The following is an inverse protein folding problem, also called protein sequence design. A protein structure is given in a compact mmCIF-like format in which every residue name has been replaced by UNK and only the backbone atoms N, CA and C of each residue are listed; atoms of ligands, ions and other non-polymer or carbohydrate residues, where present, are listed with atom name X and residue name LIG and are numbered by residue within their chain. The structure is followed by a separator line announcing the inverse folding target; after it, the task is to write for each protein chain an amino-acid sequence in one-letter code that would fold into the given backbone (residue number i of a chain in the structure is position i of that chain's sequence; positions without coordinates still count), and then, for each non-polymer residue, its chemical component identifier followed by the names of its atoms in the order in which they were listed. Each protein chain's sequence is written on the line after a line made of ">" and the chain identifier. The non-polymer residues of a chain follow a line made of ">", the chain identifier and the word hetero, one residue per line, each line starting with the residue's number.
data_IF_911278775535
#
_entry.id   IF_911278775535
#
_cell.length_a   1.000
_cell.length_b   1.000
_cell.length_c   1.000
_cell.angle_alpha   90.00
_cell.angle_beta   90.00
_cell.angle_gamma   90.00
#
_symmetry.space_group_name_H-M   'P 1'
#
loop_
_entity.id
_entity.type
_entity.pdbx_description
1 polymer ?
#
# COMPACT_ATOMS: atom_id res chain seq x y z
N UNK A 1 5.42 16.57 20.98
CA UNK A 1 4.52 15.32 20.76
C UNK A 1 4.41 14.41 19.31
N UNK A 2 4.67 13.05 19.38
CA UNK A 2 4.28 12.79 17.99
C UNK A 2 3.14 12.92 16.87
N UNK A 3 3.30 13.53 16.06
CA UNK A 3 2.61 13.63 14.82
C UNK A 3 1.81 12.60 14.55
N UNK A 4 0.91 12.11 14.75
CA UNK A 4 0.32 11.10 14.05
C UNK A 4 -0.41 11.26 12.87
N UNK A 5 -1.24 12.54 12.30
CA UNK A 5 -1.29 13.12 11.18
C UNK A 5 -0.33 12.62 9.73
N UNK A 6 0.88 13.20 10.18
CA UNK A 6 1.83 12.91 9.33
C UNK A 6 3.23 12.15 9.52
N UNK A 7 2.79 11.31 10.12
CA UNK A 7 2.92 9.94 9.99
C UNK A 7 1.94 8.87 9.14
N UNK A 8 0.72 9.38 8.95
CA UNK A 8 -0.52 8.42 8.48
C UNK A 8 -0.09 9.08 6.78
N UNK A 9 0.16 10.23 6.65
CA UNK A 9 0.21 10.53 5.57
C UNK A 9 1.51 10.02 4.64
N UNK A 10 2.51 9.45 5.18
CA UNK A 10 3.62 8.85 4.47
C UNK A 10 3.42 7.59 4.12
N UNK A 11 2.65 6.82 5.45
CA UNK A 11 2.32 5.36 5.51
C UNK A 11 1.01 5.31 4.26
N UNK A 12 0.16 6.03 4.32
CA UNK A 12 -0.38 6.25 2.88
C UNK A 12 -0.20 6.26 1.48
N UNK A 13 1.37 7.07 1.24
CA UNK A 13 1.67 7.43 -0.12
C UNK A 13 2.63 6.05 -0.39
N UNK A 14 3.04 5.34 1.26
CA UNK A 14 3.79 4.40 1.12
C UNK A 14 3.30 3.07 0.03
N UNK A 15 2.04 2.86 0.88
CA UNK A 15 0.60 2.30 0.68
C UNK A 15 0.18 1.51 -1.34
N UNK A 16 0.07 3.33 -1.34
CA UNK A 16 -0.22 3.98 -2.48
C UNK A 16 0.54 3.27 -3.59
N UNK A 17 2.00 3.31 -3.87
CA UNK A 17 3.07 3.11 -4.36
C UNK A 17 2.74 1.58 -4.64
N UNK A 18 2.48 0.53 -3.21
CA UNK A 18 2.32 -0.66 -3.69
C UNK A 18 1.30 -1.22 -3.80
N UNK A 19 -0.29 -0.43 -4.01
CA UNK A 19 -0.87 -0.44 -4.74
C UNK A 19 -1.09 -0.29 -6.41
N UNK A 20 -0.32 1.06 -6.58
CA UNK A 20 -0.01 0.71 -8.19
C UNK A 20 0.90 -0.28 -8.67
N UNK A 21 2.11 -0.63 -8.16
CA UNK A 21 3.05 -1.49 -8.66
C UNK A 21 2.25 -2.87 -8.55
N UNK A 22 1.00 -3.05 -8.10
CA UNK A 22 0.09 -4.56 -7.85
C UNK A 22 -0.27 -4.23 -9.83
N UNK A 23 -0.80 -2.73 -9.82
CA UNK A 23 -1.48 -2.80 -11.38
C UNK A 23 -0.65 -3.13 -12.61
N UNK A 24 0.65 -3.14 -12.15
CA UNK A 24 1.59 -3.50 -13.16
C UNK A 24 1.92 -5.20 -13.21
N UNK A 25 1.46 -5.84 -12.46
CA UNK A 25 0.90 -7.37 -12.22
C UNK A 25 -0.27 -7.47 -13.10
N UNK A 26 -1.12 -7.22 -12.69
CA UNK A 26 -2.41 -6.88 -13.75
C UNK A 26 -2.45 -6.98 -14.79
N UNK A 27 -1.79 -6.10 -15.16
CA UNK A 27 -1.05 -5.68 -16.73
C UNK A 27 -0.17 -6.72 -17.27
N UNK A 28 0.01 -7.88 -16.70
CA UNK A 28 1.08 -8.63 -17.23
C UNK A 28 -0.10 -9.79 -16.91
N UNK A 29 -0.91 -10.07 -16.22
CA UNK A 29 -1.69 -11.12 -16.24
C UNK A 29 -2.65 -11.06 -17.59
N UNK A 30 -3.09 -9.61 -17.85
CA UNK A 30 -3.95 -9.33 -19.04
C UNK A 30 -3.05 -9.91 -19.95
N UNK A 31 -2.19 -9.86 -20.09
CA UNK A 31 -1.22 -9.92 -21.31
C UNK A 31 -1.20 -11.06 -21.78
N UNK A 32 -0.84 -11.76 -20.55
CA UNK A 32 -1.06 -13.71 -20.50
C UNK A 32 -2.46 -14.62 -20.47
N UNK A 33 -3.46 -13.61 -20.51
CA UNK A 33 -4.23 -13.88 -20.07
C UNK A 33 -5.01 -15.13 -18.65
N UNK A 34 -3.90 -14.42 -18.20
CA UNK A 34 -3.81 -15.34 -16.78
C UNK A 34 -5.54 -15.77 -15.43
N UNK A 35 -5.77 -16.48 -15.50
CA UNK A 35 -7.25 -16.24 -14.08
C UNK A 35 -7.22 -15.78 -13.35
N UNK A 36 -5.35 -15.21 -12.64
CA UNK A 36 -5.57 -14.31 -11.66
C UNK A 36 -5.69 -12.61 -11.31
N UNK A 37 -6.61 -12.07 -12.69
CA UNK A 37 -6.84 -10.92 -13.16
C UNK A 37 -7.44 -10.60 -11.73
N UNK A 38 -8.20 -11.49 -11.65
CA UNK A 38 -9.85 -10.15 -10.87
C UNK A 38 -9.19 -10.49 -8.86
N UNK A 39 -8.01 -11.47 -8.55
CA UNK A 39 -7.62 -11.54 -7.37
C UNK A 39 -6.87 -10.47 -7.55
N UNK A 40 -6.17 -10.18 -8.23
CA UNK A 40 -4.75 -8.89 -8.03
C UNK A 40 -5.22 -7.89 -8.62
N UNK A 41 -6.52 -7.75 -9.40
CA UNK A 41 -7.24 -6.17 -9.31
C UNK A 41 -7.85 -5.71 -8.10
N UNK A 42 -8.79 -7.07 -7.48
CA UNK A 42 -9.11 -6.84 -5.89
C UNK A 42 -8.00 -6.32 -4.76
N UNK A 43 -6.76 -6.98 -4.76
CA UNK A 43 -5.61 -6.28 -4.21
C UNK A 43 -5.55 -5.17 -4.49
N UNK A 44 -4.99 -5.39 -5.52
CA UNK A 44 -4.56 -3.13 -5.90
C UNK A 44 -6.10 -2.37 -5.64
N UNK A 45 -6.66 -2.74 -5.86
CA UNK A 45 -8.11 -1.67 -5.04
C UNK A 45 -8.38 -1.73 -3.95
N UNK A 46 -8.10 -2.19 -2.97
CA UNK A 46 -8.29 -1.87 -1.35
C UNK A 46 -7.47 -1.81 -1.46
N UNK A 47 -5.75 -2.09 -1.60
CA UNK A 47 -4.47 -1.45 -1.26
C UNK A 47 -4.45 0.69 -1.87
N UNK A 48 -4.70 0.60 -2.59
CA UNK A 48 -4.96 2.26 -3.03
C UNK A 48 -6.02 2.99 -2.62
N UNK A 49 -7.10 2.37 -2.57
CA UNK A 49 -8.56 3.02 -2.05
C UNK A 49 -7.72 3.25 -0.43
N UNK A 50 -7.43 2.45 0.39
CA UNK A 50 -6.87 2.47 2.00
C UNK A 50 -5.69 3.62 1.84
N UNK A 51 -4.74 3.38 1.17
CA UNK A 51 -3.75 4.16 1.01
C UNK A 51 -3.63 5.77 0.56
N UNK A 52 -5.22 6.16 -0.01
CA UNK A 52 -5.74 7.22 -0.56
C UNK A 52 -6.21 7.78 0.54
N UNK A 53 -7.45 7.02 1.81
CA UNK A 53 -7.68 7.61 2.97
C UNK A 53 -6.92 8.05 3.88
N UNK A 54 -5.81 7.25 3.90
CA UNK A 54 -4.57 7.71 4.45
C UNK A 54 -3.88 9.00 4.59
N UNK A 55 -3.42 9.38 3.28
CA UNK A 55 -2.80 10.01 2.58
C UNK A 55 -3.89 11.53 2.81
N UNK A 56 -5.18 11.49 2.28
CA UNK A 56 -6.59 12.62 2.70
C UNK A 56 -6.47 12.83 3.96
N UNK A 57 -6.28 11.76 5.08
CA UNK A 57 -6.66 11.76 7.01
C UNK A 57 -5.47 12.88 7.61
N UNK A 58 -3.90 13.34 6.18
CA UNK A 58 -2.93 13.65 6.87
C UNK A 58 -2.59 15.53 6.74
N UNK A 59 -1.93 15.47 7.62
CA UNK A 59 -0.92 17.35 7.47
C UNK A 59 0.38 16.86 6.56
N UNK A 60 0.30 18.30 6.17
CA UNK A 60 1.63 18.72 5.05
C UNK A 60 2.81 19.27 5.93
N UNK A 61 2.84 18.42 6.88
CA UNK A 61 4.50 19.03 7.82
C UNK A 61 5.46 18.27 7.47
N UNK A 62 6.89 18.85 7.86
CA UNK A 62 8.10 18.35 7.46
C UNK A 62 8.34 16.89 8.71
N UNK A 63 8.78 15.69 8.30
CA UNK A 63 9.52 14.81 9.19
C UNK A 63 10.06 15.35 10.19
N UNK A 64 9.86 15.23 11.60
CA UNK A 64 10.73 15.08 12.34
C UNK A 64 11.81 13.81 12.67
N UNK A 65 12.84 13.53 13.02
CA UNK A 65 13.62 12.09 13.44
C UNK A 65 12.62 11.24 13.94
N UNK A 66 12.08 11.40 15.23
CA UNK A 66 11.68 10.30 15.54
C UNK A 66 10.01 9.94 14.91
N UNK A 67 9.28 10.80 13.82
CA UNK A 67 8.50 10.53 13.05
C UNK A 67 9.33 9.38 12.43
N UNK A 68 10.23 9.79 11.33
CA UNK A 68 11.14 9.19 10.26
C UNK A 68 11.47 7.49 10.82
N UNK A 69 11.54 7.66 12.48
CA UNK A 69 11.68 6.13 12.55
C UNK A 69 10.20 5.30 12.33
N UNK A 70 9.37 6.04 12.98
CA UNK A 70 7.79 5.20 13.19
C UNK A 70 7.16 4.68 11.72
N UNK A 71 7.79 5.97 10.82
CA UNK A 71 7.11 5.60 9.52
C UNK A 71 8.56 4.33 9.01
N UNK A 72 9.67 4.12 8.83
CA UNK A 72 10.49 2.93 8.48
C UNK A 72 9.56 1.78 8.88
N UNK A 73 10.00 1.64 10.34
CA UNK A 73 9.60 0.55 10.60
C UNK A 73 7.86 -0.15 10.12
N UNK A 74 7.08 0.81 10.64
CA UNK A 74 5.47 0.49 10.40
C UNK A 74 5.42 0.58 8.77
N UNK A 75 6.03 1.30 7.92
CA UNK A 75 6.25 1.11 6.17
C UNK A 75 6.49 -0.11 6.08
N UNK A 76 7.75 -1.26 6.61
CA UNK A 76 8.32 -2.29 6.10
C UNK A 76 6.70 -3.25 6.77
N UNK A 77 6.57 -3.11 8.20
CA UNK A 77 5.04 -3.92 8.18
C UNK A 77 3.95 -3.93 7.06
N UNK A 78 3.34 -2.29 7.30
CA UNK A 78 3.05 -2.68 6.25
C UNK A 78 2.97 -2.96 4.63
N UNK A 79 3.84 -2.81 3.87
CA UNK A 79 4.35 -3.08 2.87
C UNK A 79 4.37 -4.99 2.84
N UNK A 80 4.69 -5.34 3.88
CA UNK A 80 4.51 -6.61 3.95
C UNK A 80 3.22 -7.03 4.09
N UNK A 81 2.22 -6.57 5.21
CA UNK A 81 1.14 -6.88 5.05
C UNK A 81 0.03 -6.59 3.50
N UNK A 82 0.41 -5.65 3.10
CA UNK A 82 -0.66 -5.47 1.58
C UNK A 82 0.32 -6.08 0.81
N UNK A 83 1.36 -6.04 0.76
CA UNK A 83 1.85 -6.83 -0.64
C UNK A 83 1.70 -8.51 -0.77
N UNK A 84 1.19 -9.17 0.77
CA UNK A 84 0.34 -9.99 0.94
C UNK A 84 -0.57 -10.32 0.17
N UNK A 85 -1.53 -9.34 -0.13
CA UNK A 85 -2.96 -9.50 -0.45
C UNK A 85 -3.28 -10.15 -1.70
N UNK A 86 -2.76 -10.42 -2.78
CA UNK A 86 -2.81 -10.63 -3.90
C UNK A 86 -2.34 -11.92 -3.43
N UNK A 87 -1.47 -12.51 -2.98
CA UNK A 87 -1.61 -14.15 -2.52
C UNK A 87 -2.30 -14.89 -2.11
N UNK A 88 -2.94 -13.95 -1.03
CA UNK A 88 -4.17 -14.23 0.08
C UNK A 88 -5.74 -14.60 -0.73
N UNK A 89 -5.62 -14.01 -1.68
CA UNK A 89 -6.39 -13.41 -2.52
C UNK A 89 -7.14 -14.87 -3.81
N UNK A 90 -5.35 -14.69 -4.34
CA UNK A 90 -5.65 -16.16 -5.02
C UNK A 90 -5.30 -17.47 -4.59
N UNK A 91 -5.24 -17.18 -3.12
CA UNK A 91 -5.59 -18.84 -2.07
C UNK A 91 -4.10 -20.02 -2.65
N UNK A 92 -3.01 -19.10 -2.75
CA UNK A 92 -1.63 -19.64 -3.25
C UNK A 92 -0.79 -19.45 -2.04
N UNK A 93 -1.25 -19.52 -0.87
CA UNK A 93 -0.68 -19.63 0.57
C UNK A 93 -0.94 -20.58 1.38
#
# INVERSE_FOLDING_TARGET
>A
MIRTRVILGYLGRIILIIGISMLSSVLCSLYYRESIIIPFSLAAGVTIVTGLLLVFSAEKQAIHYKEGFVIVSLGWLLASLFGSLPYIFTGCL
#
